data_IF_816745433920
#
_entry.id   IF_816745433920
#
_cell.length_a   1.000
_cell.length_b   1.000
_cell.length_c   1.000
_cell.angle_alpha   90.00
_cell.angle_beta   90.00
_cell.angle_gamma   90.00
#
_symmetry.space_group_name_H-M   'P 1'
#
loop_
_entity.id
_entity.type
_entity.pdbx_description
1 polymer ?
#
# COMPACT_ATOMS: atom_id res chain seq x y z
N UNK A 1 8.14 14.60 -6.97
CA UNK A 1 7.44 13.59 -7.66
C UNK A 1 5.58 13.87 -7.92
N UNK A 2 4.95 13.46 -9.08
CA UNK A 2 3.84 13.86 -9.04
C UNK A 2 2.72 12.60 -9.05
N UNK A 3 1.39 12.90 -9.25
CA UNK A 3 0.40 11.57 -9.05
C UNK A 3 1.13 10.56 -10.04
N UNK A 4 0.89 10.43 -11.12
CA UNK A 4 1.16 9.42 -11.87
C UNK A 4 2.41 8.55 -11.45
N UNK A 5 3.57 9.52 -11.03
CA UNK A 5 5.09 8.39 -10.98
C UNK A 5 4.66 7.90 -9.75
N UNK A 6 4.01 8.35 -8.91
CA UNK A 6 3.35 7.97 -7.49
C UNK A 6 3.23 6.74 -7.80
N UNK A 7 1.66 6.88 -8.60
CA UNK A 7 0.84 5.42 -8.79
C UNK A 7 1.45 4.56 -9.64
N UNK A 8 2.86 4.89 -10.81
CA UNK A 8 3.45 4.06 -10.86
C UNK A 8 4.98 2.87 -10.10
N UNK A 9 4.74 3.56 -9.50
CA UNK A 9 6.27 3.51 -8.44
C UNK A 9 5.06 2.11 -7.34
N UNK A 10 3.84 2.60 -6.94
CA UNK A 10 3.14 1.63 -6.61
C UNK A 10 2.42 0.47 -6.71
N UNK A 11 2.25 0.65 -8.40
CA UNK A 11 2.40 -0.02 -8.76
C UNK A 11 3.83 -1.44 -9.48
N UNK A 12 4.95 -0.63 -9.56
CA UNK A 12 5.71 -1.64 -9.67
C UNK A 12 5.92 -2.38 -8.04
N UNK A 13 5.80 -1.69 -6.92
CA UNK A 13 6.04 -2.17 -5.52
C UNK A 13 4.78 -3.25 -5.40
N UNK A 14 3.65 -3.35 -6.00
CA UNK A 14 2.88 -4.36 -5.46
C UNK A 14 3.15 -5.54 -6.38
N UNK A 15 3.62 -5.32 -7.66
CA UNK A 15 4.20 -6.46 -8.75
C UNK A 15 5.14 -7.01 -8.22
N UNK A 16 6.03 -6.55 -7.23
CA UNK A 16 7.05 -7.18 -6.44
C UNK A 16 6.60 -7.77 -5.06
N UNK A 17 5.85 -7.28 -4.49
CA UNK A 17 4.70 -8.25 -3.82
C UNK A 17 3.96 -9.54 -4.06
N UNK A 18 3.49 -8.90 -5.39
CA UNK A 18 2.99 -10.22 -5.72
C UNK A 18 3.80 -11.28 -6.76
N UNK A 19 5.05 -10.71 -7.23
CA UNK A 19 6.50 -11.79 -7.90
C UNK A 19 6.96 -12.57 -6.53
N UNK A 20 7.18 -11.99 -5.75
CA UNK A 20 8.01 -12.50 -4.41
C UNK A 20 6.89 -13.31 -3.29
N UNK A 21 7.50 -14.57 -3.53
CA UNK A 21 6.84 -15.05 -2.20
C UNK A 21 7.02 -14.80 -0.90
N UNK A 22 8.25 -15.23 -0.76
CA UNK A 22 9.13 -14.82 0.63
C UNK A 22 10.29 -14.40 0.63
N UNK A 23 11.17 -14.07 1.58
CA UNK A 23 12.65 -13.31 1.74
C UNK A 23 12.88 -11.93 1.65
N UNK A 24 13.78 -11.70 1.32
CA UNK A 24 13.92 -10.26 1.20
C UNK A 24 13.40 -9.40 -0.08
N UNK A 25 13.21 -10.05 -0.87
CA UNK A 25 12.36 -9.71 -2.52
C UNK A 25 11.65 -9.11 -1.67
N UNK A 26 10.29 -10.02 -0.66
CA UNK A 26 8.47 -9.34 -0.66
C UNK A 26 8.86 -8.29 0.44
N UNK A 27 10.18 -8.50 1.17
CA UNK A 27 10.09 -7.43 2.68
C UNK A 27 10.66 -5.92 2.06
N UNK A 28 11.43 -5.90 1.21
CA UNK A 28 11.61 -4.47 0.38
C UNK A 28 10.29 -4.34 -0.65
N UNK A 29 9.36 -4.84 -1.53
CA UNK A 29 8.87 -4.50 -2.05
C UNK A 29 7.86 -4.40 -1.13
N UNK A 30 7.37 -4.56 0.12
CA UNK A 30 6.29 -4.66 1.41
C UNK A 30 6.56 -2.96 1.91
N UNK A 31 7.70 -2.86 2.25
CA UNK A 31 8.21 -1.49 2.51
C UNK A 31 8.47 -0.67 1.90
N UNK A 32 9.06 -0.90 0.35
CA UNK A 32 8.81 0.44 -0.33
C UNK A 32 7.19 0.70 -0.59
N UNK A 33 6.73 -0.49 -0.62
CA UNK A 33 4.93 0.00 -1.29
C UNK A 33 4.24 0.91 -0.04
N UNK A 34 4.28 0.09 1.47
CA UNK A 34 4.06 1.46 2.33
C UNK A 34 4.90 2.76 2.77
N UNK A 35 5.79 2.73 1.97
CA UNK A 35 6.73 3.84 2.30
C UNK A 35 6.42 5.13 1.16
N UNK A 36 5.88 4.40 -0.16
CA UNK A 36 5.52 4.75 -1.35
C UNK A 36 4.19 5.67 -0.69
N UNK A 37 2.92 4.75 -0.40
CA UNK A 37 1.78 5.25 -0.14
C UNK A 37 1.56 6.14 1.14
N UNK A 38 2.73 6.04 1.91
CA UNK A 38 2.28 7.29 3.22
C UNK A 38 2.95 8.39 2.81
N UNK A 39 3.08 8.51 1.71
CA UNK A 39 3.38 10.15 1.05
C UNK A 39 2.33 10.27 0.22
N UNK A 40 1.10 9.49 0.06
CA UNK A 40 0.10 10.13 -1.10
C UNK A 40 -0.98 11.12 -0.30
N UNK A 41 -1.12 11.01 0.99
CA UNK A 41 -1.78 12.06 1.59
C UNK A 41 -0.92 13.62 1.77
N UNK A 42 0.35 13.26 1.24
CA UNK A 42 1.02 14.47 1.28
C UNK A 42 0.71 15.72 -0.32
N UNK A 43 -0.15 14.57 -1.16
CA UNK A 43 -0.07 15.48 -2.64
C UNK A 43 -1.81 16.57 -2.18
N UNK A 44 -1.77 17.43 -3.08
CA UNK A 44 -3.12 17.94 -3.26
C UNK A 44 -3.98 17.14 -3.67
N UNK A 45 -5.82 17.61 -3.06
CA UNK A 45 -6.40 16.62 -3.20
C UNK A 45 -7.18 17.25 -5.19
N UNK A 46 -6.90 17.85 -5.52
CA UNK A 46 -7.28 18.49 -6.59
C UNK A 46 -6.65 17.67 -7.94
N UNK A 47 -5.35 17.01 -6.99
CA UNK A 47 -4.41 15.97 -8.42
C UNK A 47 -4.90 15.29 -8.30
N UNK A 48 -5.74 14.57 -7.31
CA UNK A 48 -6.16 12.90 -7.42
C UNK A 48 -7.13 13.08 -7.72
N UNK A 49 -7.37 12.00 -8.82
CA UNK A 49 -8.10 10.95 -9.61
C UNK A 49 -8.87 10.19 -9.35
N UNK A 50 -10.11 10.32 -9.30
CA UNK A 50 -10.79 8.96 -8.90
C UNK A 50 -10.44 8.35 -9.81
N UNK A 51 -9.73 7.62 -10.76
CA UNK A 51 -9.10 6.28 -11.24
C UNK A 51 -7.99 5.99 -10.54
N UNK A 52 -7.09 6.94 -9.78
CA UNK A 52 -6.17 6.97 -9.43
C UNK A 52 -6.57 6.58 -7.95
N UNK A 53 -7.08 7.10 -7.38
CA UNK A 53 -8.18 6.74 -6.06
C UNK A 53 -7.91 5.12 -6.31
N UNK A 54 -9.12 5.21 -6.85
CA UNK A 54 -9.51 3.45 -7.16
C UNK A 54 -8.46 2.77 -7.37
N UNK A 55 -7.88 2.88 -8.17
CA UNK A 55 -6.46 2.24 -8.53
C UNK A 55 -5.05 2.06 -7.29
N UNK A 56 -4.91 2.75 -6.26
CA UNK A 56 -4.06 3.44 -5.01
C UNK A 56 -5.14 2.22 -4.14
N UNK A 57 -6.62 2.37 -3.91
CA UNK A 57 -7.23 1.25 -3.03
C UNK A 57 -6.99 0.16 -3.34
N UNK A 58 -7.07 -0.35 -4.79
CA UNK A 58 -6.81 -1.84 -5.46
C UNK A 58 -5.64 -2.30 -4.93
N UNK A 59 -5.05 -1.95 -4.86
CA UNK A 59 -3.29 -2.49 -5.27
C UNK A 59 -2.79 -2.32 -3.43
N UNK A 60 -3.87 -1.19 -2.64
CA UNK A 60 -3.38 -1.37 -1.34
C UNK A 60 -3.76 -2.98 -0.78
N UNK A 61 -5.42 -3.07 -1.06
CA UNK A 61 -5.62 -4.23 -0.74
C UNK A 61 -5.33 -5.89 -1.23
N UNK A 62 -4.69 -5.75 -2.83
CA UNK A 62 -3.56 -6.77 -3.26
C UNK A 62 -2.62 -6.82 -1.79
N UNK A 63 -1.82 -5.96 -1.73
CA UNK A 63 -0.95 -6.05 -1.00
C UNK A 63 -0.73 -6.37 0.47
N UNK A 64 -1.77 -6.13 1.22
CA UNK A 64 -2.94 -6.57 2.45
C UNK A 64 -2.80 -7.88 2.29
N UNK A 65 -3.79 -8.65 1.39
CA UNK A 65 -4.21 -10.16 1.34
C UNK A 65 -2.82 -10.66 0.79
N UNK A 66 -1.78 -10.54 0.05
CA UNK A 66 -0.80 -11.28 -0.04
C UNK A 66 0.10 -11.14 1.44
N UNK A 67 0.18 -10.05 1.78
CA UNK A 67 0.87 -9.99 3.38
C UNK A 67 -0.04 -11.04 4.02
N UNK A 68 -0.79 -11.07 4.42
CA UNK A 68 -1.66 -11.63 5.37
C UNK A 68 -1.80 -13.00 5.26
N UNK A 69 -1.81 -13.19 3.66
CA UNK A 69 -1.26 -14.52 3.49
C UNK A 69 -0.57 -15.43 3.92
N UNK A 70 1.03 -14.66 3.86
CA UNK A 70 1.65 -14.93 3.99
C UNK A 70 2.24 -15.36 5.69
N UNK A 71 2.17 -14.33 5.89
CA UNK A 71 1.92 -14.50 7.82
C UNK A 71 1.35 -15.67 8.31
N UNK A 72 0.11 -16.25 7.25
CA UNK A 72 -0.76 -17.20 7.54
C UNK A 72 0.22 -18.49 7.21
N UNK A 73 0.52 -18.68 6.07
CA UNK A 73 1.47 -19.79 5.87
C UNK A 73 2.83 -19.81 6.10
N UNK A 74 3.29 -18.84 6.72
CA UNK A 74 5.07 -18.58 7.02
C UNK A 74 5.10 -19.56 7.95
N UNK A 75 6.35 -20.03 8.48
CA UNK A 75 7.11 -20.57 9.78
C UNK A 75 8.09 -19.45 9.72
N UNK A 76 7.67 -18.47 9.43
CA UNK A 76 8.79 -17.03 9.51
C UNK A 76 8.53 -16.95 10.92
N UNK A 77 10.12 -15.95 11.72
CA UNK A 77 9.99 -15.85 13.07
C UNK A 77 8.79 -14.91 13.46
N UNK A 78 8.61 -14.64 14.83
CA UNK A 78 7.67 -14.05 15.64
C UNK A 78 8.05 -12.43 15.09
N UNK A 79 9.03 -12.05 15.03
CA UNK A 79 9.29 -10.59 14.60
C UNK A 79 9.30 -10.28 13.19
N UNK A 80 9.07 -11.24 12.02
CA UNK A 80 8.98 -10.70 10.96
C UNK A 80 7.35 -10.53 10.70
N UNK A 81 6.86 -11.94 11.16
CA UNK A 81 5.67 -11.92 11.53
C UNK A 81 4.70 -10.35 11.95
N UNK A 82 5.22 -10.13 12.76
CA UNK A 82 5.42 -8.38 13.37
C UNK A 82 5.55 -7.28 12.53
N UNK A 83 6.25 -7.18 11.98
CA UNK A 83 6.86 -6.51 11.16
C UNK A 83 6.01 -6.02 9.96
N UNK A 84 5.38 -7.26 9.48
CA UNK A 84 4.34 -7.67 8.10
C UNK A 84 3.30 -7.70 8.72
N UNK A 85 2.75 -7.57 9.62
CA UNK A 85 1.58 -6.94 10.31
C UNK A 85 1.75 -5.68 10.55
N UNK A 86 2.81 -4.99 11.08
CA UNK A 86 2.80 -3.45 11.25
C UNK A 86 2.50 -2.58 9.47
N UNK A 87 3.15 -3.18 8.99
CA UNK A 87 3.02 -2.96 7.70
C UNK A 87 1.82 -3.19 6.80
N UNK A 88 0.72 -3.89 7.17
CA UNK A 88 -0.58 -3.83 6.91
C UNK A 88 -1.01 -2.64 7.58
N UNK A 89 -1.31 -2.78 9.18
CA UNK A 89 -1.51 -1.76 9.65
C UNK A 89 -1.65 -0.38 8.76
N UNK A 90 -0.01 0.11 8.94
CA UNK A 90 0.20 1.26 8.37
C UNK A 90 -1.12 1.37 6.92
N UNK A 91 -0.62 0.56 6.09
CA UNK A 91 -1.39 0.76 4.53
C UNK A 91 -3.21 0.77 4.96
N UNK A 92 -3.46 -0.05 5.87
CA UNK A 92 -4.76 0.36 6.26
C UNK A 92 -5.21 2.26 6.96
N UNK A 93 -4.08 2.17 7.72
CA UNK A 93 -4.51 3.56 8.46
C UNK A 93 -4.26 4.76 7.54
N UNK A 94 -3.09 4.54 6.13
CA UNK A 94 -3.34 5.24 5.02
C UNK A 94 -4.69 5.42 4.08
N UNK A 95 -4.97 4.02 3.80
CA UNK A 95 -6.46 4.13 3.09
C UNK A 95 -7.34 4.62 3.93
N UNK A 96 -7.64 4.58 5.51
CA UNK A 96 -8.93 5.33 6.21
C UNK A 96 -8.46 6.94 5.85
N UNK A 97 -7.51 7.46 5.75
CA UNK A 97 -7.21 9.11 5.58
C UNK A 97 -7.59 9.25 4.38
N UNK A 98 -7.22 8.76 2.61
CA UNK A 98 -7.40 9.02 2.04
C UNK A 98 -9.22 8.50 1.69
N UNK A 99 -9.57 8.01 2.47
CA UNK A 99 -10.84 7.86 2.39
C UNK A 99 -11.73 8.99 3.28
N UNK A 100 -11.68 9.40 4.42
CA UNK A 100 -11.84 10.51 5.08
C UNK A 100 -11.39 11.76 4.45
N UNK A 101 -10.71 11.84 3.13
CA UNK A 101 -10.18 13.03 2.46
C UNK A 101 -11.13 12.85 1.34
N UNK A 102 -11.77 11.50 0.44
CA UNK A 102 -12.29 12.11 -0.44
C UNK A 102 -13.81 12.03 -0.22
N UNK A 103 -14.01 11.33 1.36
CA UNK A 103 -15.38 11.67 1.70
C UNK A 103 -15.60 13.36 2.03
N UNK A 104 -14.82 14.16 2.21
CA UNK A 104 -14.68 15.74 2.41
C UNK A 104 -14.57 16.09 1.15
N UNK A 105 -13.54 16.09 0.43
CA UNK A 105 -13.40 16.71 -0.54
C UNK A 105 -14.31 16.62 -2.10
N UNK A 106 -14.77 15.12 -2.06
CA UNK A 106 -15.02 14.70 -3.10
C UNK A 106 -17.37 15.07 -3.42
N UNK A 107 -17.19 15.96 -2.51
CA UNK A 107 -18.67 16.59 -2.00
C UNK A 107 -19.08 17.78 -3.52
N UNK A 108 -17.91 18.65 -3.80
CA UNK A 108 -17.88 19.64 -4.72
C UNK A 108 -18.06 19.52 -5.80
#
# INVERSE_FOLDING_TARGET
>A
MNIPDLVDQLVEHSNGVAAASRGKAFETSVSKFTETLATVPDYPHAEMSQASFDLINGLAEQVIAHVERRIEESRDDESLKEQMAESVYAIRRVLEELFRWRRHFGRT
#
